data_IF_224886034240
#
_entry.id   IF_224886034240
#
_cell.length_a   1.000
_cell.length_b   1.000
_cell.length_c   1.000
_cell.angle_alpha   90.00
_cell.angle_beta   90.00
_cell.angle_gamma   90.00
#
_symmetry.space_group_name_H-M   'P 1'
#
loop_
_entity.id
_entity.type
_entity.pdbx_description
1 polymer ?
#
# COMPACT_ATOMS: atom_id res chain seq x y z
N UNK A 1 11.71 -2.84 -3.28
CA UNK A 1 10.44 -2.35 -3.36
C UNK A 1 9.52 -3.57 -3.31
N UNK A 2 9.53 -4.83 -3.87
CA UNK A 2 8.68 -6.39 -3.25
C UNK A 2 8.64 -6.93 -1.82
N UNK A 3 9.87 -6.35 -1.17
CA UNK A 3 10.49 -6.84 0.11
C UNK A 3 9.57 -5.18 1.05
N UNK A 4 9.62 -4.37 0.61
CA UNK A 4 8.38 -3.14 1.16
C UNK A 4 7.68 -3.61 1.42
N UNK A 5 7.07 -4.28 0.38
CA UNK A 5 5.22 -4.22 -0.35
C UNK A 5 4.92 -5.20 0.71
N UNK A 6 5.87 -6.49 0.68
CA UNK A 6 5.64 -7.79 1.51
C UNK A 6 5.74 -7.27 3.13
N UNK A 7 6.58 -6.37 3.60
CA UNK A 7 6.35 -6.06 4.73
C UNK A 7 5.29 -5.52 4.95
N UNK A 8 4.66 -4.52 4.40
CA UNK A 8 3.70 -3.58 4.51
C UNK A 8 2.36 -4.48 5.02
N UNK A 9 2.31 -5.41 4.19
CA UNK A 9 0.66 -6.79 3.73
C UNK A 9 1.00 -7.32 5.12
N UNK A 10 2.16 -7.45 5.57
CA UNK A 10 2.70 -8.14 6.86
C UNK A 10 2.09 -7.26 7.99
N UNK A 11 2.55 -6.39 8.23
CA UNK A 11 2.07 -5.18 9.18
C UNK A 11 0.62 -5.04 9.33
N UNK A 12 -0.24 -4.86 7.71
CA UNK A 12 -1.82 -4.85 7.60
C UNK A 12 -2.37 -5.95 8.29
N UNK A 13 -2.30 -7.87 7.74
CA UNK A 13 -2.55 -8.42 8.84
C UNK A 13 -2.17 -8.52 9.84
N UNK A 14 -1.30 -7.99 10.51
CA UNK A 14 -1.26 -7.81 12.31
C UNK A 14 -1.94 -6.71 12.84
N UNK A 15 -1.95 -5.90 11.82
CA UNK A 15 -2.41 -4.50 12.75
C UNK A 15 -3.82 -3.62 11.71
N UNK A 16 -4.52 -4.60 11.23
CA UNK A 16 -5.15 -4.09 10.34
C UNK A 16 -6.58 -2.88 10.34
N UNK A 17 -6.98 -3.57 11.78
CA UNK A 17 -8.07 -2.71 12.42
C UNK A 17 -7.66 -0.94 12.93
N UNK A 18 -6.39 -1.03 13.67
CA UNK A 18 -5.75 0.10 14.23
C UNK A 18 -5.02 0.48 12.72
N UNK A 19 -4.21 0.36 11.75
CA UNK A 19 -3.95 1.16 11.02
C UNK A 19 -5.49 1.53 9.99
N UNK A 20 -6.72 0.96 9.80
CA UNK A 20 -7.73 1.48 9.04
C UNK A 20 -8.56 2.58 10.09
N UNK A 21 -8.51 2.67 11.41
CA UNK A 21 -8.67 3.47 12.20
C UNK A 21 -7.82 4.72 11.92
N UNK A 22 -6.63 4.84 11.76
CA UNK A 22 -5.77 5.83 11.62
C UNK A 22 -6.01 6.65 10.56
N UNK A 23 -6.41 5.95 9.38
CA UNK A 23 -6.09 6.01 7.68
C UNK A 23 -8.01 7.05 7.66
N UNK A 24 -8.44 6.50 7.97
CA UNK A 24 -10.21 7.01 7.95
C UNK A 24 -10.87 8.36 8.90
N UNK A 25 -9.98 8.15 9.60
CA UNK A 25 -10.09 9.07 11.17
C UNK A 25 -10.83 10.61 10.43
N UNK A 26 -10.51 10.79 9.27
CA UNK A 26 -11.35 12.26 8.35
C UNK A 26 -10.85 11.81 6.91
N UNK A 27 -11.79 12.69 6.06
CA UNK A 27 -11.37 12.45 4.67
C UNK A 27 -10.06 12.56 4.26
N UNK A 28 -9.43 11.88 3.65
CA UNK A 28 -7.53 12.19 3.17
C UNK A 28 -6.67 12.08 4.69
N UNK A 29 -7.48 11.14 5.85
CA UNK A 29 -6.42 11.44 6.79
C UNK A 29 -5.25 10.70 6.29
N UNK A 30 -5.42 9.15 5.57
CA UNK A 30 -4.30 8.40 4.95
C UNK A 30 -3.24 9.37 4.33
N UNK A 31 -3.15 10.81 3.81
CA UNK A 31 -2.70 11.62 2.98
C UNK A 31 -1.57 12.30 3.77
N UNK A 32 -2.28 12.37 5.15
CA UNK A 32 -1.63 13.67 5.46
C UNK A 32 -1.03 13.28 6.81
N UNK A 33 -0.80 11.95 7.30
CA UNK A 33 0.22 11.39 8.24
C UNK A 33 1.57 10.90 7.93
N UNK A 34 2.35 11.14 8.79
CA UNK A 34 3.71 11.44 8.29
C UNK A 34 4.69 9.60 7.61
N UNK A 35 3.77 8.82 8.37
CA UNK A 35 4.04 7.52 7.95
C UNK A 35 3.84 7.69 6.48
N UNK A 36 3.11 8.27 5.79
CA UNK A 36 2.42 7.83 4.51
C UNK A 36 3.08 8.84 3.46
N UNK A 37 3.76 10.07 3.79
CA UNK A 37 4.98 10.95 3.52
C UNK A 37 6.42 10.04 3.43
N UNK A 38 6.57 9.18 4.30
CA UNK A 38 7.39 9.07 4.50
C UNK A 38 7.95 7.63 3.62
N UNK A 39 6.77 6.83 3.37
CA UNK A 39 6.40 5.62 2.68
C UNK A 39 6.43 5.73 0.91
N UNK A 40 5.22 7.09 0.70
CA UNK A 40 5.91 7.82 -0.67
C UNK A 40 6.93 8.07 -1.11
N UNK A 41 8.09 8.53 -0.31
CA UNK A 41 9.12 9.43 -0.57
C UNK A 41 9.81 7.97 -1.21
N UNK A 42 9.51 6.81 -0.30
CA UNK A 42 10.67 6.15 -0.07
C UNK A 42 10.95 5.21 -1.51
N UNK A 43 8.95 4.77 -1.56
CA UNK A 43 8.87 4.15 -2.95
C UNK A 43 9.25 4.96 -4.41
N UNK A 44 9.06 6.48 -4.25
CA UNK A 44 9.64 7.22 -5.44
C UNK A 44 11.09 7.30 -5.62
N UNK A 45 11.74 6.43 -4.90
CA UNK A 45 13.27 6.76 -4.92
C UNK A 45 13.74 5.19 -5.77
N UNK A 46 12.37 4.81 -5.05
CA UNK A 46 12.58 2.70 -5.85
C UNK A 46 11.76 2.51 -7.15
N UNK A 47 11.09 4.09 -7.83
CA UNK A 47 10.58 3.33 -8.74
C UNK A 47 11.51 4.58 -9.64
N UNK A 48 12.26 5.61 -9.57
CA UNK A 48 13.24 6.33 -10.11
C UNK A 48 13.92 6.37 -11.83
N UNK A 49 13.10 4.75 -12.22
CA UNK A 49 13.21 4.51 -13.94
C UNK A 49 12.08 5.09 -14.62
N UNK A 50 11.00 4.83 -13.87
CA UNK A 50 9.54 4.75 -14.36
C UNK A 50 9.61 6.67 -14.87
N UNK A 51 8.69 6.78 -15.60
CA UNK A 51 8.17 7.73 -16.57
C UNK A 51 7.62 8.87 -15.11
N UNK A 52 6.67 8.47 -14.47
CA UNK A 52 6.54 9.35 -13.55
C UNK A 52 6.28 8.30 -12.41
N UNK A 53 7.90 8.60 -11.31
CA UNK A 53 8.03 7.92 -10.25
C UNK A 53 6.96 8.30 -9.02
N UNK A 54 6.29 9.82 -9.00
CA UNK A 54 5.80 9.78 -7.83
C UNK A 54 4.36 9.53 -7.72
N UNK A 55 3.72 9.58 -9.20
CA UNK A 55 2.26 8.81 -9.28
C UNK A 55 2.57 7.27 -9.09
N UNK A 56 3.55 6.67 -9.45
CA UNK A 56 3.37 5.43 -9.35
C UNK A 56 3.50 4.98 -7.92
N UNK A 57 4.61 6.20 -6.95
CA UNK A 57 4.70 5.64 -5.65
C UNK A 57 3.25 5.50 -4.76
N UNK A 58 1.79 6.70 -5.04
CA UNK A 58 0.89 6.33 -4.95
C UNK A 58 -0.32 5.74 -4.98
N UNK A 59 0.24 4.77 -6.83
CA UNK A 59 -0.60 3.98 -7.18
C UNK A 59 -0.14 2.50 -6.27
N UNK A 60 0.83 2.58 -6.05
CA UNK A 60 1.57 1.26 -5.37
C UNK A 60 0.90 1.38 -3.56
N UNK A 61 0.98 2.16 -2.78
CA UNK A 61 0.19 2.96 -1.90
C UNK A 61 -1.07 2.64 -1.49
N UNK A 62 -1.60 3.05 -2.87
CA UNK A 62 -3.29 2.60 -2.66
C UNK A 62 -3.38 1.10 -2.98
N UNK A 63 -2.80 0.58 -3.16
CA UNK A 63 -2.68 -1.25 -3.40
C UNK A 63 -3.04 -1.62 -1.53
N UNK A 64 -2.00 -0.91 -1.07
CA UNK A 64 -2.19 -1.41 0.47
C UNK A 64 -2.98 -0.10 1.52
N UNK A 65 -3.74 0.16 0.80
CA UNK A 65 -4.82 0.88 1.32
C UNK A 65 -5.55 0.31 2.76
N UNK A 66 -5.50 0.92 4.10
CA UNK A 66 -5.99 0.09 4.94
C UNK A 66 -7.40 -0.59 4.45
N UNK A 67 -8.53 0.63 4.36
CA UNK A 67 -9.94 0.30 4.23
C UNK A 67 -9.98 -0.42 3.13
N UNK A 68 -9.43 -0.24 2.22
CA UNK A 68 -9.63 -1.27 0.83
C UNK A 68 -9.30 -2.59 1.45
N UNK A 69 -8.31 -2.77 1.94
CA UNK A 69 -8.25 -4.31 2.31
C UNK A 69 -9.01 -5.04 3.24
N UNK A 70 -9.39 -3.66 4.35
CA UNK A 70 -10.24 -4.58 4.94
C UNK A 70 -11.61 -5.05 4.09
N UNK A 71 -12.11 -3.88 3.65
CA UNK A 71 -13.24 -4.65 2.40
C UNK A 71 -12.85 -5.65 1.52
N UNK A 72 -11.74 -5.97 1.05
CA UNK A 72 -11.52 -7.45 0.43
C UNK A 72 -11.01 -8.60 1.16
N UNK A 73 -10.76 -8.13 2.68
CA UNK A 73 -10.89 -9.34 3.73
C UNK A 73 -12.40 -9.71 3.99
N UNK A 74 -13.58 -8.78 3.98
CA UNK A 74 -15.02 -9.20 4.24
C UNK A 74 -15.24 -9.94 2.96
N UNK A 75 -14.50 -9.74 1.76
CA UNK A 75 -15.28 -10.68 0.70
C UNK A 75 -14.48 -11.96 0.24
N UNK A 76 -13.67 -12.49 1.53
CA UNK A 76 -12.85 -13.57 1.44
C UNK A 76 -11.76 -13.50 1.05
N UNK A 77 -10.90 -12.82 0.65
CA UNK A 77 -9.61 -12.41 0.22
C UNK A 77 -8.32 -12.60 1.17
N UNK A 78 -7.56 -13.88 1.08
CA UNK A 78 -7.01 -14.45 2.20
C UNK A 78 -5.71 -13.34 1.81
N UNK A 79 -4.51 -13.13 2.95
CA UNK A 79 -3.67 -12.36 3.00
C UNK A 79 -2.62 -12.95 2.01
N UNK A 80 -2.94 -14.32 1.80
CA UNK A 80 -1.47 -15.02 0.62
C UNK A 80 -1.99 -14.37 -0.77
N UNK A 81 -3.39 -14.30 -1.01
CA UNK A 81 -4.07 -13.27 -2.68
C UNK A 81 -3.83 -12.19 -2.20
N UNK A 82 -4.14 -11.23 -1.34
CA UNK A 82 -3.53 -9.61 -1.48
C UNK A 82 -2.69 -9.48 -1.55
N UNK A 83 -1.34 -10.38 -0.80
CA UNK A 83 0.23 -10.76 -0.91
C UNK A 83 0.37 -10.38 -2.68
N UNK A 84 0.19 -11.47 -3.20
CA UNK A 84 0.37 -11.86 -4.59
C UNK A 84 -0.43 -11.20 -5.54
N UNK A 85 -1.49 -9.84 -5.13
CA UNK A 85 -1.80 -9.01 -6.17
C UNK A 85 -0.90 -7.80 -6.15
N UNK A 86 -0.66 -7.35 -4.83
CA UNK A 86 0.20 -5.93 -5.01
C UNK A 86 1.73 -6.77 -5.35
N UNK A 87 2.19 -7.82 -5.08
CA UNK A 87 3.08 -8.32 -5.89
C UNK A 87 3.36 -7.68 -7.25
N UNK A 88 2.35 -8.73 -7.89
CA UNK A 88 1.64 -8.54 -9.70
C UNK A 88 1.57 -7.25 -10.00
N UNK A 89 0.85 -6.57 -9.28
CA UNK A 89 0.78 -4.84 -9.98
C UNK A 89 2.18 -4.32 -9.59
N UNK A 90 3.17 -4.60 -8.61
CA UNK A 90 4.63 -4.14 -8.39
C UNK A 90 4.96 -4.13 -8.94
N UNK A 91 5.54 -5.71 -9.95
CA UNK A 91 6.08 -6.06 -11.00
C UNK A 91 5.57 -5.45 -12.39
N UNK A 92 4.53 -5.31 -12.71
CA UNK A 92 3.79 -4.78 -13.79
C UNK A 92 4.00 -3.53 -14.15
N UNK A 93 4.05 -2.78 -12.98
CA UNK A 93 4.62 -1.19 -12.75
C UNK A 93 6.01 -0.82 -13.56
N UNK A 94 6.66 -1.84 -13.41
CA UNK A 94 8.09 -1.68 -13.64
C UNK A 94 8.25 -1.95 -14.81
N UNK A 95 7.14 -2.41 -15.79
CA UNK A 95 7.65 -2.91 -17.36
C UNK A 95 7.81 -1.98 -18.41
#
# INVERSE_FOLDING_TARGET
MLAFLDAYVDYLAEHLELVRLSETAAPGARYRIGSYRFWHRHLTLRCGAAADPEYLAHALLAAVDADLNFALREADYSWARLRAGVRDLAKHALR
#
